data_IF_110502998184
#
_entry.id   IF_110502998184
#
_cell.length_a   1.000
_cell.length_b   1.000
_cell.length_c   1.000
_cell.angle_alpha   90.00
_cell.angle_beta   90.00
_cell.angle_gamma   90.00
#
_symmetry.space_group_name_H-M   'P 1'
#
loop_
_entity.id
_entity.type
_entity.pdbx_description
1 polymer ?
#
# COMPACT_ATOMS: atom_id res chain seq x y z
N UNK A 1 -73.31 15.55 -50.94
CA UNK A 1 -73.03 17.04 -51.55
C UNK A 1 -73.78 17.58 -50.28
N UNK A 2 -72.98 18.18 -49.22
CA UNK A 2 -73.26 18.97 -48.17
C UNK A 2 -73.36 18.19 -46.70
N UNK A 3 -73.31 18.30 -45.90
CA UNK A 3 -72.47 19.09 -45.06
C UNK A 3 -72.53 18.62 -43.75
N UNK A 4 -71.39 19.14 -42.51
CA UNK A 4 -71.21 18.88 -41.05
C UNK A 4 -71.75 18.74 -40.30
N UNK A 5 -71.91 18.30 -39.23
CA UNK A 5 -71.78 18.33 -37.74
C UNK A 5 -73.42 18.33 -37.04
N UNK A 6 -73.05 17.32 -36.28
CA UNK A 6 -73.82 16.89 -34.74
C UNK A 6 -72.76 16.43 -33.42
N UNK A 7 -72.66 17.52 -32.92
CA UNK A 7 -71.70 17.01 -31.50
C UNK A 7 -72.52 16.82 -30.01
N UNK A 8 -71.97 15.67 -29.37
CA UNK A 8 -72.35 15.56 -27.73
C UNK A 8 -71.23 14.43 -27.80
N UNK A 9 -70.33 14.34 -27.03
CA UNK A 9 -69.68 14.51 -25.66
C UNK A 9 -69.95 13.38 -24.92
N UNK A 10 -68.87 12.48 -24.06
CA UNK A 10 -68.87 12.07 -22.97
C UNK A 10 -67.38 10.91 -23.09
N UNK A 11 -66.80 11.01 -21.68
CA UNK A 11 -66.01 10.29 -21.35
C UNK A 11 -64.43 9.58 -22.14
N UNK A 12 -64.07 10.07 -21.43
CA UNK A 12 -62.60 9.53 -20.46
C UNK A 12 -62.58 7.83 -20.78
N UNK A 13 -61.46 7.54 -21.13
CA UNK A 13 -60.51 6.12 -21.01
C UNK A 13 -59.52 5.93 -21.80
N UNK A 14 -58.32 6.06 -21.14
CA UNK A 14 -56.87 5.98 -22.15
C UNK A 14 -56.64 4.56 -22.02
N UNK A 15 -56.50 3.92 -23.30
CA UNK A 15 -55.86 2.37 -23.24
C UNK A 15 -54.73 2.69 -23.29
N UNK A 16 -54.25 2.43 -22.01
CA UNK A 16 -52.53 1.66 -21.93
C UNK A 16 -52.70 0.25 -21.36
N UNK A 17 -51.97 -0.42 -22.40
CA UNK A 17 -52.16 -2.25 -22.16
C UNK A 17 -50.55 -2.77 -21.48
N UNK A 18 -51.66 -3.24 -20.20
CA UNK A 18 -50.97 -4.07 -19.54
C UNK A 18 -49.68 -4.95 -20.11
N UNK A 19 -48.86 -4.82 -20.27
CA UNK A 19 -47.94 -6.19 -20.33
C UNK A 19 -47.56 -6.88 -18.90
N UNK A 20 -47.94 -8.13 -19.17
CA UNK A 20 -48.60 -9.00 -18.22
C UNK A 20 -46.98 -9.89 -18.29
N UNK A 21 -46.11 -9.66 -17.66
CA UNK A 21 -45.20 -10.77 -16.90
C UNK A 21 -45.35 -11.48 -15.91
N UNK A 22 -46.10 -12.72 -15.55
CA UNK A 22 -45.95 -13.61 -13.95
C UNK A 22 -44.34 -13.96 -14.21
N UNK A 23 -43.50 -13.31 -13.46
CA UNK A 23 -42.33 -14.32 -12.49
C UNK A 23 -42.71 -14.09 -11.04
N UNK A 24 -43.71 -15.35 -10.93
CA UNK A 24 -44.01 -15.76 -9.26
C UNK A 24 -42.49 -15.63 -8.10
N UNK A 25 -42.69 -14.98 -7.23
CA UNK A 25 -41.50 -14.74 -5.92
C UNK A 25 -40.73 -15.81 -5.82
N UNK A 26 -39.28 -15.28 -5.34
CA UNK A 26 -38.41 -15.31 -4.69
C UNK A 26 -37.74 -14.41 -4.00
N UNK A 27 -37.64 -13.57 -3.15
CA UNK A 27 -36.73 -12.48 -2.50
C UNK A 27 -35.24 -13.20 -2.83
N UNK A 28 -34.65 -12.47 -4.09
CA UNK A 28 -32.97 -12.37 -4.12
C UNK A 28 -32.70 -11.04 -4.38
N UNK A 29 -32.43 -10.63 -3.10
CA UNK A 29 -31.28 -9.30 -3.83
C UNK A 29 -30.12 -9.95 -4.23
N UNK A 30 -29.77 -9.94 -5.15
CA UNK A 30 -28.44 -10.19 -5.41
C UNK A 30 -27.57 -8.75 -5.70
N UNK A 31 -27.27 -8.30 -4.60
CA UNK A 31 -26.86 -6.86 -4.42
C UNK A 31 -25.17 -7.40 -3.92
N UNK A 32 -24.48 -8.08 -4.84
CA UNK A 32 -23.34 -8.13 -4.71
C UNK A 32 -22.46 -6.18 -5.13
N UNK A 33 -21.88 -6.30 -4.22
CA UNK A 33 -21.05 -4.91 -4.24
C UNK A 33 -19.63 -5.64 -3.74
N UNK A 34 -18.79 -5.49 -4.92
CA UNK A 34 -17.47 -6.60 -4.51
C UNK A 34 -16.43 -5.04 -4.68
N UNK A 35 -15.37 -4.64 -3.61
CA UNK A 35 -14.15 -3.35 -4.05
C UNK A 35 -13.24 -3.01 -2.75
N UNK A 36 -12.47 -4.53 -1.99
CA UNK A 36 -11.36 -3.85 -1.75
C UNK A 36 -10.67 -5.08 -2.62
N UNK A 37 -9.60 -4.90 -3.32
CA UNK A 37 -8.75 -5.95 -3.29
C UNK A 37 -7.61 -5.93 -2.07
N UNK A 38 -7.42 -7.42 -2.03
CA UNK A 38 -6.90 -7.94 -1.05
C UNK A 38 -5.30 -7.13 -0.98
N UNK A 39 -4.37 -6.44 0.09
CA UNK A 39 -3.20 -6.09 0.18
C UNK A 39 -2.17 -7.06 -0.37
N UNK A 40 -1.40 -6.66 -0.98
CA UNK A 40 -0.29 -7.59 -2.31
C UNK A 40 0.78 -8.18 -0.86
N UNK A 41 0.68 -9.49 -1.32
CA UNK A 41 1.58 -9.66 -0.29
C UNK A 41 2.90 -9.68 -0.21
N UNK A 42 3.31 -9.79 1.01
CA UNK A 42 4.62 -9.78 1.20
C UNK A 42 5.92 -9.67 0.14
N UNK A 43 6.63 -8.93 -0.25
CA UNK A 43 7.29 -9.24 -1.28
C UNK A 43 8.70 -10.78 -0.92
N UNK A 44 8.96 -11.38 -1.25
CA UNK A 44 9.48 -12.96 -1.35
C UNK A 44 10.92 -12.53 -0.72
N UNK A 45 11.13 -13.31 0.24
CA UNK A 45 12.86 -13.33 0.40
C UNK A 45 13.76 -13.14 -0.10
N UNK A 46 15.20 -12.30 0.00
CA UNK A 46 15.96 -12.44 -1.05
C UNK A 46 16.52 -13.75 -1.29
N UNK A 47 16.69 -14.17 -2.56
CA UNK A 47 17.62 -15.10 -2.82
C UNK A 47 18.73 -15.42 -1.69
N UNK A 48 18.87 -16.43 -1.18
CA UNK A 48 20.18 -17.07 -1.05
C UNK A 48 21.68 -16.37 -1.60
N UNK A 49 22.82 -16.25 -0.88
CA UNK A 49 24.05 -15.77 -1.31
C UNK A 49 24.51 -17.36 -1.91
N UNK A 50 25.10 -16.98 -3.03
CA UNK A 50 26.03 -18.51 -3.48
C UNK A 50 27.31 -18.73 -2.50
N UNK A 51 26.96 -20.28 -2.82
CA UNK A 51 28.35 -20.23 -1.95
C UNK A 51 29.96 -20.58 -2.41
N UNK A 52 30.44 -19.90 -1.45
CA UNK A 52 31.75 -19.72 -2.08
C UNK A 52 32.85 -20.60 -3.56
N UNK A 53 33.12 -20.72 -4.34
CA UNK A 53 33.84 -20.79 -5.07
C UNK A 53 34.57 -21.86 -4.29
N UNK A 54 34.75 -23.12 -5.13
CA UNK A 54 35.79 -24.15 -4.47
C UNK A 54 37.33 -24.04 -4.29
N UNK A 55 38.19 -24.16 -3.90
CA UNK A 55 39.50 -24.09 -3.89
C UNK A 55 40.20 -24.21 -4.97
N UNK A 56 41.18 -23.60 -5.01
CA UNK A 56 41.93 -23.72 -6.20
C UNK A 56 42.94 -25.20 -6.38
N UNK A 57 42.98 -25.70 -7.45
CA UNK A 57 43.69 -27.33 -7.68
C UNK A 57 45.24 -26.58 -7.37
N UNK A 58 45.68 -27.73 -6.26
CA UNK A 58 47.24 -27.78 -6.39
C UNK A 58 48.17 -26.87 -7.42
N UNK A 59 48.84 -26.54 -7.45
CA UNK A 59 49.82 -26.47 -8.87
C UNK A 59 50.75 -27.35 -9.05
N UNK A 60 51.24 -27.52 -10.20
CA UNK A 60 52.26 -28.79 -10.07
C UNK A 60 53.42 -28.79 -9.85
N UNK A 61 54.56 -29.91 -9.49
CA UNK A 61 55.18 -30.12 -8.87
C UNK A 61 56.16 -29.53 -9.79
N UNK A 62 57.47 -28.62 -9.41
CA UNK A 62 58.52 -27.68 -9.78
C UNK A 62 59.26 -29.12 -10.06
N UNK A 63 60.21 -28.72 -11.70
CA UNK A 63 61.05 -29.71 -12.09
C UNK A 63 61.92 -30.20 -11.59
N UNK A 64 62.42 -31.19 -11.75
CA UNK A 64 64.14 -31.25 -10.52
C UNK A 64 65.04 -30.58 -11.25
N UNK A 65 65.89 -30.00 -10.44
CA UNK A 65 67.07 -29.31 -11.19
C UNK A 65 68.25 -30.52 -11.24
N UNK A 66 68.62 -29.80 -12.76
CA UNK A 66 69.25 -30.43 -13.76
C UNK A 66 70.89 -30.83 -12.64
N UNK A 67 71.61 -32.21 -13.15
CA UNK A 67 72.92 -33.08 -12.49
C UNK A 67 73.81 -31.74 -12.65
N UNK A 68 74.50 -31.96 -11.61
CA UNK A 68 75.88 -31.06 -11.84
C UNK A 68 77.08 -31.83 -12.29
N UNK A 69 77.92 -30.69 -12.55
CA UNK A 69 79.15 -31.04 -13.38
C UNK A 69 79.95 -32.10 -12.90
N UNK A 70 80.94 -32.75 -13.61
CA UNK A 70 81.71 -33.67 -13.19
C UNK A 70 82.97 -32.99 -12.86
N UNK A 71 83.70 -33.09 -11.85
CA UNK A 71 85.00 -32.37 -11.04
C UNK A 71 86.45 -32.46 -12.14
N UNK A 72 87.19 -32.05 -12.00
CA UNK A 72 88.12 -32.44 -12.53
C UNK A 72 88.99 -33.22 -11.69
N UNK A 73 90.41 -34.06 -12.73
CA UNK A 73 91.52 -34.72 -11.88
C UNK A 73 92.44 -33.90 -11.61
N UNK A 74 93.00 -34.26 -10.31
CA UNK A 74 93.91 -33.97 -9.47
C UNK A 74 95.40 -34.55 -9.87
N UNK A 75 96.29 -33.50 -9.83
CA UNK A 75 97.56 -33.56 -10.18
C UNK A 75 98.31 -34.50 -9.69
N UNK A 76 99.45 -35.56 -9.86
CA UNK A 76 100.08 -36.49 -9.19
C UNK A 76 101.39 -35.97 -8.43
N UNK A 77 101.18 -35.86 -7.08
CA UNK A 77 102.22 -36.10 -6.17
C UNK A 77 103.78 -36.50 -6.89
N UNK A 78 104.82 -35.49 -6.69
CA UNK A 78 106.17 -35.67 -6.94
C UNK A 78 106.96 -36.78 -5.75
N UNK A 79 107.76 -37.80 -6.18
CA UNK A 79 108.02 -38.49 -5.04
C UNK A 79 109.58 -37.62 -4.91
N UNK A 80 109.78 -37.50 -3.65
CA UNK A 80 110.59 -36.98 -2.86
C UNK A 80 112.20 -38.26 -3.07
N UNK A 81 112.74 -37.74 -2.14
CA UNK A 81 114.21 -38.51 -1.59
C UNK A 81 115.74 -37.18 -2.06
N UNK A 82 116.46 -37.13 -1.63
CA UNK A 82 118.13 -37.89 -1.82
C UNK A 82 119.21 -37.62 -1.06
N UNK A 83 119.59 -38.57 -0.40
CA UNK A 83 120.56 -38.48 0.27
C UNK A 83 121.65 -39.77 1.08
N UNK A 84 121.81 -39.93 0.41
CA UNK A 84 123.28 -41.76 0.71
C UNK A 84 124.60 -41.00 0.70
N UNK A 85 125.42 -41.30 1.06
CA UNK A 85 126.69 -41.39 1.13
C UNK A 85 127.04 -42.59 2.07
N UNK A 86 126.89 -43.65 1.90
CA UNK A 86 126.79 -44.23 0.80
C UNK A 86 126.44 -44.05 -0.67
N UNK A 87 127.14 -44.49 -1.79
CA UNK A 87 126.76 -43.79 -2.90
C UNK A 87 125.32 -43.57 -3.45
N UNK A 88 124.46 -42.22 -3.62
CA UNK A 88 123.49 -41.88 -4.42
C UNK A 88 122.51 -42.61 -4.58
N UNK A 89 121.53 -42.58 -4.03
CA UNK A 89 120.59 -41.36 -4.47
C UNK A 89 119.40 -42.29 -4.25
N UNK A 90 118.20 -41.64 -4.28
CA UNK A 90 116.75 -42.10 -3.95
C UNK A 90 115.48 -41.89 -4.80
N UNK A 91 114.38 -42.28 -4.93
CA UNK A 91 113.26 -41.45 -5.65
C UNK A 91 112.04 -42.00 -5.19
N UNK A 92 111.47 -41.38 -5.06
CA UNK A 92 110.20 -41.78 -3.63
C UNK A 92 108.80 -42.54 -4.07
N UNK A 93 108.10 -42.74 -3.65
CA UNK A 93 106.98 -43.63 -3.79
C UNK A 93 105.93 -43.02 -4.56
N UNK A 94 105.44 -43.89 -5.88
CA UNK A 94 104.39 -43.65 -6.25
C UNK A 94 103.48 -43.66 -5.78
N UNK A 95 103.41 -42.08 -5.79
CA UNK A 95 101.58 -41.36 -5.41
C UNK A 95 100.45 -42.79 -5.89
N UNK A 96 99.82 -42.73 -5.25
CA UNK A 96 98.27 -43.68 -5.46
C UNK A 96 97.22 -42.79 -6.57
N UNK A 97 96.70 -44.05 -7.00
CA UNK A 97 95.21 -43.12 -7.64
C UNK A 97 94.38 -41.89 -6.98
N UNK A 98 94.62 -40.86 -7.74
CA UNK A 98 93.53 -40.01 -6.87
C UNK A 98 91.95 -40.59 -7.18
N UNK A 99 91.45 -40.11 -5.51
CA UNK A 99 89.89 -40.97 -5.70
C UNK A 99 88.68 -40.81 -6.67
N UNK A 100 88.45 -41.14 -7.38
CA UNK A 100 86.88 -40.83 -8.22
C UNK A 100 86.40 -39.75 -7.35
N UNK A 101 86.11 -38.63 -8.05
CA UNK A 101 84.74 -37.63 -8.21
C UNK A 101 83.79 -37.65 -7.22
N UNK A 102 83.33 -38.27 -5.92
CA UNK A 102 82.00 -38.13 -5.49
C UNK A 102 81.27 -37.40 -6.75
N UNK A 103 80.13 -38.41 -7.08
CA UNK A 103 79.10 -38.19 -7.80
C UNK A 103 78.27 -36.84 -7.12
N UNK A 104 77.95 -35.65 -8.14
CA UNK A 104 77.90 -34.55 -7.76
C UNK A 104 76.09 -34.91 -6.83
N UNK A 105 75.47 -34.16 -6.19
CA UNK A 105 74.41 -34.68 -4.87
C UNK A 105 73.35 -34.38 -6.37
N UNK A 106 72.02 -35.30 -6.00
CA UNK A 106 70.92 -35.66 -7.18
C UNK A 106 69.72 -34.22 -6.55
N UNK A 107 69.70 -33.21 -8.06
CA UNK A 107 69.37 -32.12 -7.78
C UNK A 107 67.92 -32.17 -6.58
N UNK A 108 67.93 -31.61 -5.83
CA UNK A 108 66.10 -31.62 -4.67
C UNK A 108 64.82 -31.44 -5.80
N UNK A 109 64.27 -32.68 -5.23
CA UNK A 109 62.83 -32.46 -5.80
C UNK A 109 62.12 -31.30 -5.55
N UNK A 110 61.54 -30.50 -6.99
CA UNK A 110 60.67 -29.70 -6.77
C UNK A 110 59.31 -29.56 -5.35
N UNK A 111 59.60 -28.36 -4.41
CA UNK A 111 58.07 -28.70 -3.67
C UNK A 111 56.96 -28.32 -4.32
N UNK A 112 56.15 -29.71 -3.49
CA UNK A 112 54.67 -29.11 -4.34
C UNK A 112 53.79 -28.03 -4.48
N UNK A 113 53.53 -27.61 -4.76
CA UNK A 113 52.69 -26.22 -5.27
C UNK A 113 51.76 -25.98 -3.70
N UNK A 114 51.20 -24.87 -3.54
CA UNK A 114 50.47 -24.49 -2.22
C UNK A 114 49.10 -24.47 -2.91
N UNK A 115 47.93 -25.05 -2.15
CA UNK A 115 46.24 -24.86 -2.49
C UNK A 115 46.03 -23.29 -3.04
N UNK A 116 45.97 -23.12 -3.91
CA UNK A 116 44.96 -22.11 -4.41
C UNK A 116 44.23 -21.32 -3.55
N UNK A 117 44.18 -19.92 -3.54
CA UNK A 117 43.09 -19.03 -2.54
C UNK A 117 41.97 -19.57 -3.00
N UNK A 118 40.98 -19.39 -1.71
CA UNK A 118 39.82 -19.78 -1.81
C UNK A 118 38.87 -18.96 -2.83
N UNK A 119 37.91 -19.35 -4.00
CA UNK A 119 37.27 -18.94 -4.91
C UNK A 119 36.91 -17.22 -4.12
N UNK A 120 36.46 -16.29 -4.94
CA UNK A 120 35.77 -15.11 -4.15
C UNK A 120 33.98 -15.19 -3.88
N UNK A 121 33.48 -14.93 -3.25
CA UNK A 121 31.94 -14.99 -2.68
C UNK A 121 31.15 -15.15 -3.92
N UNK A 122 30.29 -15.92 -4.11
CA UNK A 122 29.25 -16.01 -4.78
C UNK A 122 28.41 -14.56 -5.03
N UNK A 123 28.02 -14.55 -6.42
CA UNK A 123 27.38 -13.37 -6.67
C UNK A 123 25.97 -13.26 -5.81
N UNK A 124 25.31 -11.79 -5.19
CA UNK A 124 24.42 -11.79 -4.55
C UNK A 124 23.34 -12.70 -5.54
N UNK A 125 21.81 -13.26 -4.38
CA UNK A 125 21.16 -13.95 -5.19
C UNK A 125 20.30 -12.66 -6.12
N UNK A 126 19.29 -13.58 -6.93
CA UNK A 126 18.94 -12.38 -7.87
C UNK A 126 17.48 -11.81 -6.39
N UNK A 127 16.83 -10.50 -7.31
CA UNK A 127 15.63 -10.13 -6.74
C UNK A 127 14.56 -11.02 -6.24
N UNK A 128 13.90 -11.00 -4.49
CA UNK A 128 13.10 -12.29 -4.83
C UNK A 128 11.63 -11.82 -6.06
N UNK A 129 10.92 -13.15 -6.41
CA UNK A 129 9.69 -13.04 -7.10
C UNK A 129 8.82 -12.54 -6.42
N UNK A 130 7.90 -11.83 -7.56
CA UNK A 130 6.43 -10.84 -7.22
C UNK A 130 5.85 -11.81 -6.76
N UNK A 131 5.50 -11.27 -5.38
CA UNK A 131 4.77 -11.88 -4.27
C UNK A 131 3.47 -12.63 -5.06
N UNK A 132 3.04 -13.76 -4.17
CA UNK A 132 1.51 -14.30 -4.72
C UNK A 132 0.88 -13.28 -5.17
N UNK A 133 -0.55 -13.45 -6.21
CA UNK A 133 -1.70 -12.44 -6.18
C UNK A 133 -2.21 -12.77 -4.89
N UNK A 134 -2.59 -11.86 -4.11
CA UNK A 134 -3.31 -11.94 -2.62
C UNK A 134 -4.92 -12.96 -2.95
N UNK A 135 -4.86 -13.29 -1.85
CA UNK A 135 -6.19 -14.47 -1.69
C UNK A 135 -7.20 -13.18 -2.20
N UNK A 136 -8.49 -13.81 -2.67
CA UNK A 136 -9.42 -12.61 -2.79
C UNK A 136 -9.86 -12.48 -1.20
N UNK A 137 -10.28 -11.37 -1.02
CA UNK A 137 -11.06 -10.87 -0.33
C UNK A 137 -12.07 -11.57 0.45
N UNK A 138 -12.16 -12.41 1.85
CA UNK A 138 -12.90 -13.21 2.30
C UNK A 138 -14.54 -12.33 1.89
N UNK A 139 -15.50 -12.98 1.24
CA UNK A 139 -16.61 -12.88 0.80
C UNK A 139 -17.16 -13.03 1.94
N UNK A 140 -17.49 -12.33 3.53
CA UNK A 140 -18.24 -12.78 4.29
C UNK A 140 -19.56 -12.34 3.89
N UNK A 141 -20.18 -12.73 2.56
CA UNK A 141 -21.62 -12.74 3.11
C UNK A 141 -23.17 -12.78 3.96
N UNK A 142 -23.30 -11.65 4.54
CA UNK A 142 -23.68 -11.40 6.03
C UNK A 142 -23.46 -10.42 6.54
N UNK A 143 -22.02 -10.26 6.57
CA UNK A 143 -21.50 -8.61 7.62
C UNK A 143 -22.38 -7.41 6.99
N UNK A 144 -23.02 -6.91 8.77
CA UNK A 144 -24.10 -5.66 8.60
C UNK A 144 -23.51 -4.75 7.98
N UNK A 145 -23.44 -4.51 6.36
CA UNK A 145 -23.30 -3.27 6.14
C UNK A 145 -23.97 -2.10 6.77
N UNK A 146 -23.81 -1.45 8.23
CA UNK A 146 -24.49 -0.52 8.39
C UNK A 146 -24.20 0.67 7.96
N UNK A 147 -25.29 1.40 7.26
CA UNK A 147 -25.69 2.45 6.42
C UNK A 147 -26.35 3.77 6.91
N UNK A 148 -25.32 4.40 7.07
CA UNK A 148 -26.19 5.83 7.55
C UNK A 148 -25.36 7.14 6.36
N UNK A 149 -26.41 7.86 5.72
CA UNK A 149 -26.29 8.74 5.12
C UNK A 149 -27.36 9.18 4.33
N UNK A 150 -27.68 10.98 4.46
CA UNK A 150 -28.45 11.54 3.92
C UNK A 150 -28.31 12.44 3.21
N UNK A 151 -28.29 13.66 2.10
CA UNK A 151 -28.84 14.46 1.26
C UNK A 151 -30.26 14.87 1.40
N UNK A 152 -30.14 16.36 1.60
CA UNK A 152 -31.06 16.95 1.62
C UNK A 152 -31.59 18.69 0.90
N UNK A 153 -32.46 19.23 0.40
CA UNK A 153 -32.41 20.41 0.06
C UNK A 153 -33.48 21.16 1.09
N UNK A 154 -33.36 22.69 0.86
CA UNK A 154 -34.54 23.47 1.64
C UNK A 154 -35.43 23.87 0.29
N UNK A 155 -36.55 23.86 0.73
CA UNK A 155 -37.69 24.79 -0.29
C UNK A 155 -37.95 26.01 -0.11
N UNK A 156 -37.49 26.55 0.81
CA UNK A 156 -38.08 27.81 1.11
C UNK A 156 -36.93 28.75 1.48
N UNK A 157 -36.86 29.86 1.11
CA UNK A 157 -35.76 30.79 1.19
C UNK A 157 -36.04 31.50 3.45
N UNK A 158 -35.11 32.40 3.38
CA UNK A 158 -35.23 33.36 4.52
C UNK A 158 -35.62 32.34 5.80
N UNK A 159 -34.73 31.09 6.41
CA UNK A 159 -35.58 30.47 7.62
C UNK A 159 -35.58 31.22 8.44
N UNK A 160 -36.34 30.56 9.20
CA UNK A 160 -36.48 31.22 11.29
C UNK A 160 -35.04 31.10 11.54
N UNK A 161 -34.51 32.20 12.67
CA UNK A 161 -33.80 32.36 13.27
C UNK A 161 -33.13 31.50 14.50
N UNK A 162 -32.30 31.41 14.94
CA UNK A 162 -31.97 30.53 16.23
C UNK A 162 -32.91 29.19 16.50
N UNK A 163 -33.41 28.67 15.16
CA UNK A 163 -34.10 27.69 15.15
C UNK A 163 -33.51 26.36 14.52
N UNK A 164 -33.39 24.84 14.22
CA UNK A 164 -33.37 24.39 12.85
C UNK A 164 -33.86 24.55 11.87
N UNK A 165 -32.51 24.62 10.98
CA UNK A 165 -33.26 24.45 9.35
C UNK A 165 -33.84 23.73 9.48
N UNK A 166 -35.05 23.80 8.56
CA UNK A 166 -35.38 22.89 8.03
C UNK A 166 -35.75 22.79 6.64
N UNK A 167 -34.77 21.40 6.19
CA UNK A 167 -34.36 20.76 4.66
C UNK A 167 -35.14 19.70 4.75
N UNK A 168 -36.53 20.24 3.90
CA UNK A 168 -37.68 19.49 3.75
C UNK A 168 -37.47 18.66 2.41
N UNK A 169 -36.82 19.15 0.97
CA UNK A 169 -36.51 18.33 0.28
C UNK A 169 -35.85 17.29 0.14
N UNK A 170 -36.13 16.05 0.45
CA UNK A 170 -35.27 14.69 0.85
C UNK A 170 -34.84 14.08 -0.65
N UNK A 171 -33.34 14.43 -0.59
CA UNK A 171 -32.76 13.49 -1.96
C UNK A 171 -32.45 12.41 -2.08
N UNK A 172 -32.08 11.72 -0.73
CA UNK A 172 -32.04 10.47 -0.16
C UNK A 172 -31.92 10.28 1.76
N UNK A 173 -31.85 9.53 2.02
CA UNK A 173 -31.96 9.46 3.52
C UNK A 173 -32.36 7.85 4.18
N UNK A 174 -30.66 7.55 3.49
CA UNK A 174 -30.58 5.87 3.80
C UNK A 174 -30.57 5.88 5.10
N UNK A 175 -31.38 5.06 5.81
CA UNK A 175 -31.20 4.31 7.59
C UNK A 175 -32.10 5.54 8.55
N UNK A 176 -33.32 6.39 7.51
CA UNK A 176 -33.96 7.49 7.92
C UNK A 176 -33.47 8.21 9.03
N UNK A 177 -32.29 8.09 9.12
CA UNK A 177 -31.33 9.11 10.10
C UNK A 177 -31.40 10.56 10.03
N UNK A 178 -31.95 11.24 8.88
CA UNK A 178 -32.59 12.64 9.03
C UNK A 178 -34.18 12.72 9.11
N UNK A 179 -34.50 13.77 10.17
CA UNK A 179 -35.75 13.94 10.16
C UNK A 179 -36.29 15.64 9.30
N UNK A 180 -36.36 15.64 8.20
CA UNK A 180 -37.04 16.46 7.83
C UNK A 180 -38.07 17.29 8.60
N UNK A 181 -38.49 16.84 9.57
CA UNK A 181 -40.00 17.91 10.37
C UNK A 181 -38.89 18.60 11.57
N UNK A 182 -38.04 18.14 11.90
CA UNK A 182 -37.03 18.97 13.08
C UNK A 182 -36.05 19.16 12.64
N UNK A 183 -35.27 19.39 11.05
CA UNK A 183 -34.29 19.68 10.44
C UNK A 183 -33.01 18.87 10.88
N UNK A 184 -32.90 17.99 11.53
CA UNK A 184 -31.78 17.27 12.27
C UNK A 184 -31.34 15.93 11.85
N UNK A 185 -30.67 15.39 11.82
CA UNK A 185 -29.72 14.50 11.74
C UNK A 185 -29.37 13.64 13.37
N UNK A 186 -29.69 11.95 13.41
CA UNK A 186 -29.59 11.72 14.46
C UNK A 186 -28.88 10.52 14.52
N UNK A 187 -27.77 10.13 15.37
CA UNK A 187 -26.90 9.54 15.06
C UNK A 187 -27.27 8.04 15.25
N UNK A 188 -27.15 7.38 14.46
CA UNK A 188 -27.78 5.73 15.11
C UNK A 188 -26.55 4.52 14.98
N UNK A 189 -25.46 5.05 14.81
CA UNK A 189 -24.35 3.90 14.50
C UNK A 189 -23.23 5.34 15.27
N UNK A 190 -22.94 5.01 16.71
CA UNK A 190 -21.46 5.37 16.79
C UNK A 190 -20.39 5.39 15.95
N UNK A 191 -19.69 6.60 15.41
CA UNK A 191 -18.59 6.49 14.64
C UNK A 191 -17.83 7.80 13.94
N UNK A 192 -17.28 7.65 12.60
CA UNK A 192 -16.66 9.21 12.01
C UNK A 192 -17.54 9.34 10.75
N UNK A 193 -17.84 10.79 11.16
CA UNK A 193 -18.93 11.59 9.89
C UNK A 193 -19.00 12.44 9.38
N UNK A 194 -18.87 12.52 8.16
CA UNK A 194 -18.35 13.90 7.48
C UNK A 194 -19.80 14.32 7.12
N UNK A 195 -19.84 15.78 7.09
CA UNK A 195 -20.81 16.78 6.77
C UNK A 195 -20.57 17.55 5.90
N UNK A 196 -21.59 18.02 5.32
CA UNK A 196 -20.94 19.24 4.03
C UNK A 196 -22.38 20.30 3.83
N UNK A 197 -22.26 21.23 3.85
CA UNK A 197 -23.42 22.12 3.33
C UNK A 197 -23.17 23.08 2.15
N UNK A 198 -24.14 23.85 1.06
CA UNK A 198 -23.50 24.56 0.08
C UNK A 198 -24.59 25.07 0.03
N UNK A 199 -24.73 26.74 0.58
CA UNK A 199 -25.60 27.49 0.64
C UNK A 199 -26.00 28.30 -0.18
N UNK A 200 -26.69 28.36 -1.20
CA UNK A 200 -27.13 29.59 -1.90
C UNK A 200 -27.57 30.96 -1.15
N UNK A 201 -27.21 31.93 -1.39
CA UNK A 201 -27.47 32.99 -0.32
C UNK A 201 -27.84 34.76 -1.21
N UNK A 202 -28.55 34.94 -0.77
CA UNK A 202 -29.01 36.10 -1.62
C UNK A 202 -30.04 37.78 -0.94
N UNK A 203 -30.42 38.67 -1.12
CA UNK A 203 -30.45 39.80 -0.53
C UNK A 203 -30.44 40.25 0.73
N UNK A 204 -29.89 39.00 2.05
CA UNK A 204 -29.04 39.35 3.42
C UNK A 204 -28.03 38.77 3.42
N UNK A 205 -26.95 39.35 5.16
CA UNK A 205 -25.87 37.93 5.13
C UNK A 205 -26.33 36.62 5.47
N UNK A 206 -25.19 36.00 5.14
CA UNK A 206 -25.63 34.77 5.68
C UNK A 206 -24.28 34.49 7.07
N UNK A 207 -25.11 33.95 8.28
CA UNK A 207 -24.58 33.71 9.38
C UNK A 207 -25.04 32.02 10.08
N UNK A 208 -24.59 30.89 9.34
CA UNK A 208 -25.09 29.55 9.28
C UNK A 208 -23.90 28.69 10.43
N UNK A 209 -24.56 27.93 11.26
CA UNK A 209 -23.98 27.51 12.12
C UNK A 209 -24.10 25.85 12.14
N UNK A 210 -23.23 24.70 11.58
CA UNK A 210 -23.25 23.60 12.02
C UNK A 210 -23.22 23.09 13.89
N UNK A 211 -24.29 22.45 14.07
CA UNK A 211 -24.45 22.35 15.79
C UNK A 211 -24.70 20.67 15.84
N UNK A 212 -23.56 20.37 16.88
CA UNK A 212 -23.81 18.94 17.02
C UNK A 212 -23.98 19.30 19.28
N UNK A 213 -25.03 18.81 19.50
CA UNK A 213 -25.30 18.78 20.63
C UNK A 213 -25.47 19.99 20.93
N UNK A 214 -25.93 21.12 20.94
CA UNK A 214 -26.03 22.29 20.92
C UNK A 214 -25.07 23.30 21.17
N UNK A 215 -23.70 22.37 20.12
CA UNK A 215 -22.68 23.57 20.42
C UNK A 215 -22.40 23.38 18.57
N UNK A 216 -21.36 24.68 18.49
CA UNK A 216 -20.90 24.48 17.07
C UNK A 216 -19.78 24.27 16.91
N UNK A 217 -19.20 23.50 15.66
CA UNK A 217 -18.64 22.92 15.02
C UNK A 217 -18.22 23.54 13.85
N UNK A 218 -18.90 24.46 13.39
CA UNK A 218 -18.15 25.10 12.09
C UNK A 218 -19.89 26.21 12.06
N UNK A 219 -18.53 27.63 12.01
CA UNK A 219 -19.79 29.04 11.83
C UNK A 219 -19.25 29.53 10.64
N UNK A 220 -20.46 29.31 9.72
CA UNK A 220 -19.75 30.10 8.03
C UNK A 220 -20.48 31.24 7.96
N UNK A 221 -19.53 32.15 7.93
CA UNK A 221 -20.02 33.99 7.55
C UNK A 221 -20.04 34.33 5.74
N UNK A 222 -21.08 34.63 5.53
CA UNK A 222 -20.83 35.32 4.11
C UNK A 222 -21.60 36.42 4.36
N UNK A 223 -21.08 37.82 3.53
CA UNK A 223 -21.50 38.96 3.25
C UNK A 223 -21.84 38.99 1.92
N UNK A 224 -23.63 39.25 1.77
CA UNK A 224 -24.18 39.14 0.59
C UNK A 224 -24.24 41.00 0.21
N UNK A 225 -23.33 41.35 -0.71
CA UNK A 225 -23.42 42.74 -1.55
C UNK A 225 -24.15 43.49 -2.89
N UNK A 226 -24.92 42.23 -2.48
CA UNK A 226 -26.36 42.46 -3.60
C UNK A 226 -26.53 41.84 -4.81
N UNK A 227 -26.19 40.58 -4.59
CA UNK A 227 -25.85 39.63 -5.97
C UNK A 227 -26.34 37.83 -5.03
N UNK A 228 -26.01 36.88 -5.73
CA UNK A 228 -26.49 35.96 -5.05
C UNK A 228 -24.68 35.02 -4.78
N UNK A 229 -24.38 34.40 -3.72
CA UNK A 229 -22.95 34.14 -3.40
C UNK A 229 -23.35 32.76 -3.53
N UNK A 230 -22.64 31.61 -3.22
CA UNK A 230 -22.21 30.48 -2.59
C UNK A 230 -21.36 30.11 -1.41
N UNK A 231 -21.59 29.85 -0.14
CA UNK A 231 -21.25 29.32 1.04
C UNK A 231 -21.02 28.28 1.56
N UNK A 232 -20.23 27.54 1.67
CA UNK A 232 -19.95 26.07 2.07
C UNK A 232 -19.23 26.05 3.52
N UNK A 233 -19.08 24.58 3.87
CA UNK A 233 -18.65 24.40 4.81
C UNK A 233 -18.79 23.15 4.82
N UNK A 234 -17.48 22.43 5.34
CA UNK A 234 -17.70 20.72 6.09
C UNK A 234 -16.75 20.09 7.08
N UNK A 235 -16.67 19.15 7.91
CA UNK A 235 -16.14 18.89 9.17
C UNK A 235 -16.40 17.34 8.89
N UNK A 236 -15.36 17.06 9.90
CA UNK A 236 -15.16 15.43 10.27
C UNK A 236 -15.82 15.37 11.96
N UNK A 237 -16.75 14.29 12.17
CA UNK A 237 -16.96 14.53 13.30
C UNK A 237 -17.57 13.09 13.93
N UNK A 238 -16.64 12.77 14.84
CA UNK A 238 -16.77 11.61 15.87
C UNK A 238 -18.48 11.61 16.57
N UNK A 239 -19.57 11.10 16.70
CA UNK A 239 -21.03 10.71 16.86
C UNK A 239 -20.94 9.78 17.98
N UNK A 240 -21.60 9.43 18.83
CA UNK A 240 -22.10 8.66 19.65
C UNK A 240 -23.70 8.10 19.24
N UNK A 241 -24.74 7.02 19.69
CA UNK A 241 -25.65 7.09 19.46
C UNK A 241 -26.65 7.45 19.88
N UNK A 242 -27.42 8.68 19.06
CA UNK A 242 -28.30 9.60 19.36
C UNK A 242 -27.21 10.76 19.43
N UNK A 243 -26.42 10.97 19.26
CA UNK A 243 -26.39 12.92 19.05
C UNK A 243 -26.69 12.67 18.14
N UNK A 244 -27.18 14.31 18.08
CA UNK A 244 -27.93 15.51 17.52
C UNK A 244 -27.10 16.27 16.46
N UNK A 245 -27.60 16.20 15.26
CA UNK A 245 -26.20 17.38 14.22
C UNK A 245 -27.43 17.62 12.92
N UNK A 246 -27.23 19.13 13.11
CA UNK A 246 -27.85 20.37 12.68
C UNK A 246 -27.78 21.60 11.95
N UNK A 247 -28.05 22.44 11.25
CA UNK A 247 -27.03 23.55 10.83
C UNK A 247 -28.46 24.44 11.69
N UNK A 248 -28.33 25.65 11.54
CA UNK A 248 -29.01 26.81 12.34
C UNK A 248 -28.12 27.93 12.11
N UNK A 249 -29.32 29.69 11.87
CA UNK A 249 -28.75 30.52 11.52
C UNK A 249 -29.09 31.23 12.86
N UNK A 250 -27.26 31.66 13.38
CA UNK A 250 -27.30 31.84 14.40
C UNK A 250 -26.98 33.64 14.96
N UNK A 251 -26.89 34.18 13.70
CA UNK A 251 -26.84 35.72 14.39
C UNK A 251 -28.04 36.05 13.67
N UNK A 252 -28.67 37.42 14.17
CA UNK A 252 -29.48 38.12 14.16
C UNK A 252 -29.44 38.70 12.94
N UNK A 253 -30.62 38.64 12.12
CA UNK A 253 -30.56 39.62 10.59
C UNK A 253 -30.02 39.04 9.40
N UNK A 254 -29.47 37.76 10.16
CA UNK A 254 -28.22 36.94 8.95
C UNK A 254 -28.88 35.48 8.35
N UNK A 255 -30.10 35.78 8.11
CA UNK A 255 -31.01 34.35 7.29
C UNK A 255 -31.04 34.46 6.25
N UNK A 256 -29.91 35.35 4.97
CA UNK A 256 -30.11 34.88 3.89
C UNK A 256 -30.28 33.82 2.68
N UNK A 257 -29.99 32.75 3.42
CA UNK A 257 -30.05 31.29 2.87
C UNK A 257 -31.22 31.47 1.62
N UNK A 258 -31.06 31.00 0.90
CA UNK A 258 -31.89 31.18 -0.56
C UNK A 258 -31.68 29.76 -1.19
N UNK A 259 -33.08 29.57 -1.60
CA UNK A 259 -33.67 28.97 -2.43
C UNK A 259 -34.97 28.97 -3.41
N UNK A 260 -34.96 28.80 -4.75
CA UNK A 260 -35.17 28.33 -5.55
C UNK A 260 -35.65 27.60 -6.32
N UNK A 261 -36.87 27.09 -6.87
CA UNK A 261 -37.41 25.97 -7.53
C UNK A 261 -36.71 25.68 -9.39
N UNK A 262 -36.65 26.74 -9.73
CA UNK A 262 -36.13 26.94 -11.03
C UNK A 262 -34.35 26.77 -11.28
N UNK A 263 -33.66 27.35 -10.54
CA UNK A 263 -32.13 27.46 -10.65
C UNK A 263 -31.02 27.63 -9.51
N UNK A 264 -32.12 27.41 -8.04
CA UNK A 264 -31.04 27.52 -6.71
C UNK A 264 -31.31 26.62 -6.16
N UNK A 265 -30.67 25.35 -5.54
CA UNK A 265 -30.90 25.17 -4.45
C UNK A 265 -29.85 25.31 -3.24
N UNK A 266 -30.14 25.19 -1.74
CA UNK A 266 -29.31 24.89 -0.94
C UNK A 266 -29.40 23.85 -0.22
N UNK A 267 -28.00 23.52 -0.02
CA UNK A 267 -28.02 21.80 0.39
C UNK A 267 -27.43 21.40 2.28
N UNK A 268 -27.34 20.33 2.66
CA UNK A 268 -27.40 19.90 3.79
C UNK A 268 -26.91 18.06 3.58
N UNK A 269 -25.75 17.66 3.74
CA UNK A 269 -25.35 16.20 3.83
C UNK A 269 -24.85 15.45 4.82
N UNK A 270 -24.62 14.04 5.31
CA UNK A 270 -24.08 13.65 5.60
C UNK A 270 -23.85 12.31 5.60
N UNK A 271 -22.68 11.55 6.06
CA UNK A 271 -22.61 10.36 5.98
C UNK A 271 -21.76 9.46 6.67
N UNK A 272 -21.52 8.26 7.19
CA UNK A 272 -20.76 7.75 8.56
C UNK A 272 -19.63 7.06 6.93
N UNK A 273 -18.59 7.83 6.98
CA UNK A 273 -17.06 7.50 6.88
C UNK A 273 -16.61 5.81 7.59
N UNK A 274 -16.80 5.59 8.59
CA UNK A 274 -15.97 4.21 9.55
C UNK A 274 -16.93 4.49 10.98
N UNK A 275 -17.66 2.76 11.28
CA UNK A 275 -18.44 3.23 11.88
C UNK A 275 -17.35 2.62 13.41
N UNK A 276 -17.93 2.75 14.49
CA UNK A 276 -16.88 2.55 15.78
C UNK A 276 -16.51 1.02 15.93
N UNK A 277 -15.36 0.51 16.09
CA UNK A 277 -15.01 -1.23 16.28
C UNK A 277 -15.62 -1.51 17.46
N UNK A 278 -15.54 -1.16 18.18
CA UNK A 278 -16.26 -1.64 19.73
C UNK A 278 -17.43 -1.94 19.56
N UNK A 279 -18.15 -0.89 18.83
CA UNK A 279 -19.66 -1.02 18.08
C UNK A 279 -20.12 -2.38 17.71
N UNK A 280 -18.97 -2.51 16.41
CA UNK A 280 -18.95 -3.81 15.74
C UNK A 280 -18.83 -5.14 16.07
N UNK A 281 -18.36 -5.40 16.94
CA UNK A 281 -17.27 -6.65 17.97
C UNK A 281 -18.53 -6.98 18.75
N UNK A 282 -19.43 -5.71 19.31
CA UNK A 282 -20.36 -6.16 20.31
C UNK A 282 -21.98 -6.67 19.25
N UNK A 283 -21.90 -6.47 17.84
CA UNK A 283 -22.75 -6.59 17.60
C UNK A 283 -22.50 -8.03 16.79
N UNK A 284 -21.67 -8.55 16.97
CA UNK A 284 -21.36 -9.89 16.08
C UNK A 284 -20.91 -11.10 17.55
N UNK A 285 -21.10 -10.20 18.84
CA UNK A 285 -21.33 -10.87 19.94
C UNK A 285 -23.02 -11.57 20.11
N UNK A 286 -23.95 -10.29 19.19
CA UNK A 286 -25.30 -10.72 19.87
C UNK A 286 -26.01 -11.67 19.09
N UNK A 287 -24.92 -11.87 17.54
CA UNK A 287 -25.72 -13.13 16.57
C UNK A 287 -25.09 -14.33 16.95
N UNK A 288 -23.90 -15.05 17.98
CA UNK A 288 -24.19 -15.82 18.54
C UNK A 288 -24.96 -16.57 19.19
N UNK A 289 -26.15 -16.19 19.76
CA UNK A 289 -27.13 -16.66 20.77
C UNK A 289 -28.13 -17.07 20.47
#
# INVERSE_FOLDING_TARGET
MFALLYVTSFAIYTSGQSLHNQLKGENYYARYICSIPGLPGPAGPPGANGSPGPHGRIGLPGRDGRDGRKGERGEKGNAGLRGKTGPLGTTGDKGDPGQSGKKGPTGLVGVKGEVGPAGPPGPKGNKGERGERGVPGICKCGRIVLKSAFSVGITTSYPDERLPILFNKVLFNEGEHYNPSTGKFICAFPGIYYFSYDITLANKHLAIGLVHNGKYRIKTFDANTGNHDVASGSTVIYLQAEDEVWLEIFYTDQNGLFADPTWSDSLFSGFLLYVDTDYLDALSDDDEL
#
